data_IF_717651124499
#
_entry.id   IF_717651124499
#
_cell.length_a   1.000
_cell.length_b   1.000
_cell.length_c   1.000
_cell.angle_alpha   90.00
_cell.angle_beta   90.00
_cell.angle_gamma   90.00
#
_symmetry.space_group_name_H-M   'P 1'
#
loop_
_entity.id
_entity.type
_entity.pdbx_description
1 polymer ?
#
# COMPACT_ATOMS: atom_id res chain seq x y z
N UNK A 1 -74.90 -31.81 -12.19
CA UNK A 1 -75.17 -31.76 -13.85
C UNK A 1 -75.79 -30.40 -13.50
N UNK A 2 -75.49 -29.28 -14.22
CA UNK A 2 -74.34 -28.62 -15.17
C UNK A 2 -75.01 -27.35 -15.86
N UNK A 3 -74.34 -26.16 -15.86
CA UNK A 3 -73.34 -25.88 -16.50
C UNK A 3 -74.11 -24.34 -17.03
N UNK A 4 -74.08 -23.50 -16.89
CA UNK A 4 -74.30 -22.17 -18.37
C UNK A 4 -73.03 -21.16 -17.54
N UNK A 5 -72.21 -20.97 -18.66
CA UNK A 5 -70.86 -19.83 -19.06
C UNK A 5 -71.76 -19.18 -19.62
N UNK A 6 -71.15 -17.47 -19.73
CA UNK A 6 -69.96 -17.21 -19.70
C UNK A 6 -70.23 -15.59 -19.50
N UNK A 7 -69.42 -15.06 -18.85
CA UNK A 7 -67.88 -13.53 -19.45
C UNK A 7 -68.89 -12.79 -19.97
N UNK A 8 -68.45 -11.40 -19.71
CA UNK A 8 -68.14 -10.43 -20.38
C UNK A 8 -67.58 -9.16 -19.23
N UNK A 9 -66.56 -8.84 -19.03
CA UNK A 9 -66.21 -7.59 -18.20
C UNK A 9 -66.41 -6.28 -19.12
N UNK A 10 -65.94 -5.14 -18.61
CA UNK A 10 -64.99 -4.80 -17.32
C UNK A 10 -65.23 -3.51 -16.93
N UNK A 11 -64.45 -2.46 -15.78
CA UNK A 11 -63.94 -1.68 -15.32
C UNK A 11 -64.67 -1.04 -14.19
N UNK A 12 -63.60 -1.29 -12.85
CA UNK A 12 -63.58 0.12 -11.98
C UNK A 12 -63.56 -0.31 -10.65
N UNK A 13 -62.64 -0.36 -9.92
CA UNK A 13 -62.14 0.50 -8.65
C UNK A 13 -60.95 0.56 -8.03
N UNK A 14 -60.47 1.59 -7.42
CA UNK A 14 -59.54 1.83 -6.91
C UNK A 14 -59.31 1.09 -5.46
N UNK A 15 -58.10 1.06 -5.44
CA UNK A 15 -57.61 0.49 -3.46
C UNK A 15 -56.38 1.24 -3.72
N UNK A 16 -56.60 1.75 -2.73
CA UNK A 16 -55.27 3.21 -1.78
C UNK A 16 -54.53 2.01 -1.16
N UNK A 17 -53.61 1.67 -1.53
CA UNK A 17 -52.10 0.89 -0.34
C UNK A 17 -51.99 1.86 0.28
N UNK A 18 -51.95 1.46 1.90
CA UNK A 18 -51.64 2.24 2.91
C UNK A 18 -50.07 1.57 2.90
N UNK A 19 -49.11 2.99 3.33
CA UNK A 19 -47.94 2.61 3.63
C UNK A 19 -47.69 2.36 5.42
N UNK A 20 -47.44 1.41 5.55
CA UNK A 20 -47.03 1.15 6.81
C UNK A 20 -45.24 1.19 6.46
N UNK A 21 -45.01 2.50 6.94
CA UNK A 21 -43.47 2.49 7.10
C UNK A 21 -42.94 1.55 8.19
N UNK A 22 -41.71 0.37 7.71
CA UNK A 22 -41.06 -0.28 8.35
C UNK A 22 -39.71 0.89 8.13
N UNK A 23 -39.62 1.14 9.06
CA UNK A 23 -38.06 1.85 8.57
C UNK A 23 -36.92 0.68 9.06
N UNK A 24 -36.74 0.00 7.82
CA UNK A 24 -35.41 -0.60 7.61
C UNK A 24 -34.21 -0.08 7.90
N UNK A 25 -34.13 -0.47 9.59
CA UNK A 25 -32.77 0.01 9.62
C UNK A 25 -31.93 -1.00 9.14
N UNK A 26 -31.13 -0.30 8.10
CA UNK A 26 -30.04 -1.30 7.28
C UNK A 26 -28.70 -0.95 8.15
N UNK A 27 -28.18 -2.05 8.78
CA UNK A 27 -27.04 -2.08 9.82
C UNK A 27 -26.29 -1.61 8.96
N UNK A 28 -25.43 -0.34 9.09
CA UNK A 28 -24.24 0.08 8.61
C UNK A 28 -23.22 -1.12 8.87
N UNK A 29 -22.56 -1.09 7.95
CA UNK A 29 -21.26 -2.06 8.62
C UNK A 29 -20.88 -1.27 9.53
N UNK A 30 -20.72 -1.84 10.56
CA UNK A 30 -19.92 -1.35 11.84
C UNK A 30 -18.41 -0.59 10.99
N UNK A 31 -18.59 0.43 11.13
CA UNK A 31 -17.01 1.17 10.77
C UNK A 31 -16.11 0.09 11.92
N UNK A 32 -15.07 -0.56 11.46
CA UNK A 32 -14.48 -1.21 12.06
C UNK A 32 -13.25 -0.14 13.61
N UNK A 33 -14.76 0.09 14.58
CA UNK A 33 -13.93 1.36 15.51
C UNK A 33 -12.51 0.39 15.95
N UNK A 34 -11.53 1.37 15.87
CA UNK A 34 -10.28 1.68 16.46
C UNK A 34 -10.26 1.51 18.03
N UNK A 35 -9.92 0.21 18.20
CA UNK A 35 -9.32 -0.26 19.55
C UNK A 35 -8.33 0.39 20.60
N UNK A 36 -7.66 1.37 20.52
CA UNK A 36 -6.94 2.22 20.68
C UNK A 36 -6.46 3.10 19.87
N UNK A 37 -6.67 4.42 20.13
CA UNK A 37 -6.31 5.81 19.75
C UNK A 37 -5.84 7.05 20.70
N UNK A 38 -4.40 6.88 20.78
CA UNK A 38 -3.92 7.98 21.70
C UNK A 38 -2.66 8.93 21.42
N UNK A 39 -3.00 9.91 22.27
CA UNK A 39 -2.01 10.63 21.81
C UNK A 39 -0.70 10.89 22.91
N UNK A 40 0.48 11.03 22.62
CA UNK A 40 2.08 11.33 23.93
C UNK A 40 2.66 11.80 23.93
N UNK A 41 3.60 11.92 24.71
CA UNK A 41 4.65 13.02 24.90
C UNK A 41 5.77 11.95 25.74
N UNK A 42 6.36 11.09 24.74
CA UNK A 42 7.63 10.04 25.31
C UNK A 42 8.76 11.32 25.92
N UNK A 43 8.62 10.91 27.11
CA UNK A 43 9.24 10.97 28.30
C UNK A 43 10.43 10.00 28.45
N UNK A 44 11.83 10.14 28.97
CA UNK A 44 12.65 9.00 28.55
C UNK A 44 12.51 7.89 28.85
N UNK A 45 11.63 7.02 28.64
CA UNK A 45 11.62 5.36 29.37
C UNK A 45 10.94 5.10 27.92
N UNK A 46 9.32 4.42 28.08
CA UNK A 46 8.65 4.09 27.59
C UNK A 46 6.98 4.38 27.87
N UNK A 47 6.18 4.39 26.88
CA UNK A 47 4.74 4.71 27.54
C UNK A 47 4.18 3.47 26.63
N UNK A 48 2.69 2.84 27.52
CA UNK A 48 2.01 1.62 27.66
C UNK A 48 0.85 1.90 27.54
N UNK A 49 -0.08 1.03 26.56
CA UNK A 49 -1.44 0.82 26.15
C UNK A 49 -1.92 -0.19 26.18
N UNK A 50 -2.84 -0.62 26.72
CA UNK A 50 -3.40 -1.56 27.00
C UNK A 50 -5.05 -1.70 25.90
N UNK A 51 -4.95 -2.58 25.38
CA UNK A 51 -6.38 -3.07 24.61
C UNK A 51 -7.41 -4.73 24.53
N UNK A 52 -8.31 -4.67 24.57
CA UNK A 52 -8.81 -5.97 24.98
C UNK A 52 -8.91 -6.49 23.02
N UNK A 53 -8.20 -7.50 23.22
CA UNK A 53 -8.56 -7.93 21.85
C UNK A 53 -9.34 -9.53 21.72
N UNK A 54 -9.72 -10.14 20.45
CA UNK A 54 -10.23 -11.66 20.40
C UNK A 54 -8.94 -12.36 19.71
N UNK A 55 -9.01 -13.44 20.12
CA UNK A 55 -8.32 -14.47 19.12
C UNK A 55 -8.63 -14.60 17.63
N UNK A 56 -7.65 -15.11 17.07
CA UNK A 56 -7.88 -14.69 15.88
C UNK A 56 -8.15 -13.60 14.74
N UNK A 57 -8.30 -12.46 15.48
CA UNK A 57 -8.64 -11.31 15.26
C UNK A 57 -6.88 -10.89 14.68
N UNK A 58 -6.92 -10.21 13.06
CA UNK A 58 -6.26 -9.96 12.51
C UNK A 58 -6.15 -7.69 12.79
N UNK A 59 -5.46 -7.29 13.24
CA UNK A 59 -5.07 -5.91 13.80
C UNK A 59 -3.74 -5.73 13.34
N UNK A 60 -3.72 -4.30 12.84
CA UNK A 60 -2.84 -3.43 12.67
C UNK A 60 -2.61 -2.25 14.11
N UNK A 61 -1.70 -2.11 14.62
CA UNK A 61 -0.98 -1.35 15.57
C UNK A 61 0.19 -0.28 14.76
N UNK A 62 -0.30 1.04 14.60
CA UNK A 62 1.06 2.15 14.46
C UNK A 62 1.05 2.81 15.61
N UNK A 63 2.48 3.32 15.31
CA UNK A 63 3.01 4.42 15.73
C UNK A 63 4.36 5.04 15.31
N UNK A 64 3.65 6.21 15.10
CA UNK A 64 4.20 7.32 14.21
C UNK A 64 4.78 8.62 14.75
N UNK A 65 5.61 9.08 14.91
CA UNK A 65 6.19 10.63 15.04
C UNK A 65 7.45 11.11 14.36
N UNK A 66 7.41 12.57 14.00
CA UNK A 66 7.94 13.45 13.26
C UNK A 66 9.30 14.03 13.72
N UNK A 67 9.08 13.69 15.70
CA UNK A 67 10.69 14.01 16.07
C UNK A 67 11.17 13.02 16.94
N UNK A 68 10.95 11.48 16.58
CA UNK A 68 11.52 10.53 17.36
C UNK A 68 11.83 9.42 16.12
N UNK A 69 12.76 8.47 16.33
CA UNK A 69 12.56 7.53 15.30
C UNK A 69 11.77 6.13 16.17
N UNK A 70 10.48 6.00 16.25
CA UNK A 70 9.63 5.46 16.78
C UNK A 70 9.74 3.34 16.74
N UNK A 71 9.88 2.96 18.30
CA UNK A 71 9.78 1.69 18.40
C UNK A 71 8.58 0.77 19.00
N UNK A 72 8.04 0.06 18.61
CA UNK A 72 6.27 -0.38 18.92
C UNK A 72 7.16 -2.04 19.29
N UNK A 73 6.42 -2.20 20.27
CA UNK A 73 6.28 -3.63 20.73
C UNK A 73 4.96 -3.98 21.20
N UNK A 74 4.37 -5.38 20.70
CA UNK A 74 3.26 -5.70 21.33
C UNK A 74 3.85 -6.82 22.61
N UNK A 75 3.06 -6.93 23.82
CA UNK A 75 2.95 -8.15 24.41
C UNK A 75 1.66 -8.46 24.70
N UNK A 76 1.77 -9.73 24.62
CA UNK A 76 0.46 -10.74 25.05
C UNK A 76 -0.23 -10.91 26.49
N UNK A 77 -1.55 -11.45 26.86
CA UNK A 77 -2.29 -11.42 28.08
C UNK A 77 -0.99 -11.77 29.17
N UNK A 78 0.08 -12.79 28.77
CA UNK A 78 0.74 -13.01 30.03
C UNK A 78 1.87 -12.11 30.21
N UNK A 79 1.97 -11.24 29.22
CA UNK A 79 3.11 -10.03 29.75
C UNK A 79 4.54 -10.85 28.66
N UNK A 80 4.76 -12.02 27.52
CA UNK A 80 5.21 -11.68 26.95
C UNK A 80 5.42 -11.00 25.14
N UNK A 81 6.86 -10.93 24.88
CA UNK A 81 6.35 -10.08 23.52
C UNK A 81 6.05 -10.81 22.20
N UNK A 82 5.13 -10.86 21.34
CA UNK A 82 5.01 -11.70 20.52
C UNK A 82 4.95 -10.45 18.81
N UNK A 83 5.42 -9.48 19.14
CA UNK A 83 5.46 -8.66 18.07
C UNK A 83 6.42 -7.72 18.43
N UNK A 84 7.30 -7.32 17.42
CA UNK A 84 8.17 -6.16 17.42
C UNK A 84 8.58 -5.46 16.76
N UNK A 85 8.49 -4.29 15.63
CA UNK A 85 8.89 -3.23 14.73
C UNK A 85 9.65 -2.14 15.23
N UNK A 86 10.52 -1.83 14.80
CA UNK A 86 11.44 -0.65 14.23
C UNK A 86 11.20 -0.03 12.92
N UNK A 87 11.34 -0.77 12.28
CA UNK A 87 11.12 -0.06 10.52
C UNK A 87 10.08 -0.93 9.62
N UNK A 88 9.21 -0.12 9.39
CA UNK A 88 7.90 -0.45 8.51
C UNK A 88 8.09 -0.33 6.96
N UNK A 89 8.42 -0.84 5.83
CA UNK A 89 8.43 -0.63 4.42
C UNK A 89 8.77 0.75 4.36
N UNK A 90 10.21 1.02 4.48
CA UNK A 90 11.07 2.24 4.19
C UNK A 90 10.22 3.84 4.64
N UNK A 91 9.10 3.66 5.56
CA UNK A 91 9.15 4.70 5.64
C UNK A 91 9.14 4.65 7.58
N UNK A 92 9.27 5.54 8.33
CA UNK A 92 9.61 6.15 9.46
C UNK A 92 8.52 6.08 10.39
N UNK A 93 7.40 5.37 10.09
CA UNK A 93 6.45 4.62 10.91
C UNK A 93 7.03 3.45 11.41
N UNK A 94 6.36 2.83 12.78
CA UNK A 94 6.69 1.62 12.95
C UNK A 94 4.84 0.64 13.29
N UNK A 95 4.97 -0.39 12.26
CA UNK A 95 3.67 -0.85 12.04
C UNK A 95 3.78 -2.20 12.48
N UNK A 96 2.70 -2.60 13.42
CA UNK A 96 2.67 -4.08 13.41
C UNK A 96 1.47 -4.36 12.77
N UNK A 97 1.18 -5.96 12.06
CA UNK A 97 0.14 -6.20 11.62
C UNK A 97 0.26 -7.74 11.91
N UNK A 98 -0.81 -7.97 13.04
CA UNK A 98 -0.85 -9.89 13.48
C UNK A 98 -2.25 -10.06 13.73
N UNK A 99 -1.83 -10.90 12.97
CA UNK A 99 -3.52 -11.93 13.91
C UNK A 99 -3.40 -12.52 15.26
N UNK A 100 -4.26 -12.25 16.65
CA UNK A 100 -4.11 -12.38 17.87
C UNK A 100 -4.05 -13.56 18.07
N UNK A 101 -3.10 -14.20 18.89
CA UNK A 101 -3.54 -16.16 19.18
C UNK A 101 -3.84 -16.41 19.71
N UNK A 102 -5.12 -15.41 21.01
CA UNK A 102 -5.94 -15.76 22.08
C UNK A 102 -6.81 -14.57 22.48
N UNK A 103 -7.83 -14.57 23.57
CA UNK A 103 -8.73 -13.95 23.77
C UNK A 103 -7.89 -12.88 25.22
N UNK A 104 -7.59 -11.36 25.19
CA UNK A 104 -7.15 -11.04 26.15
C UNK A 104 -7.26 -9.61 26.35
N UNK A 105 -6.38 -9.23 27.00
CA UNK A 105 -5.67 -7.77 27.40
C UNK A 105 -3.98 -7.65 26.75
N UNK A 106 -4.56 -7.24 25.63
CA UNK A 106 -2.64 -6.76 25.24
C UNK A 106 -2.12 -5.62 25.75
N UNK A 107 -0.46 -5.48 25.88
CA UNK A 107 -0.01 -4.40 25.98
C UNK A 107 0.78 -3.71 24.51
N UNK A 108 0.70 -2.39 24.03
CA UNK A 108 1.25 -2.02 23.11
C UNK A 108 2.27 -1.33 24.20
N UNK A 109 3.33 -1.17 23.30
CA UNK A 109 4.75 -0.52 24.36
C UNK A 109 5.22 0.78 23.23
N UNK A 110 5.16 1.83 23.28
CA UNK A 110 5.92 3.24 22.31
C UNK A 110 7.03 3.24 23.44
N UNK A 111 8.49 2.87 22.56
CA UNK A 111 8.97 3.68 22.80
C UNK A 111 10.23 4.85 21.35
N UNK A 112 11.46 4.43 22.28
CA UNK A 112 12.20 5.39 20.69
C UNK A 112 13.27 4.91 20.66
N UNK A 113 14.03 4.43 19.72
CA UNK A 113 15.67 3.91 19.20
C UNK A 113 16.29 4.56 19.86
N UNK A 114 16.83 5.58 19.77
CA UNK A 114 17.68 6.72 20.21
C UNK A 114 17.43 7.01 22.12
N UNK A 115 16.51 6.75 22.12
CA UNK A 115 16.10 6.77 23.72
C UNK A 115 15.86 8.62 23.79
N UNK A 116 15.76 9.20 22.85
CA UNK A 116 14.92 10.51 23.12
C UNK A 116 14.00 10.58 22.95
N UNK A 117 12.73 11.32 23.42
CA UNK A 117 11.22 12.09 23.35
C UNK A 117 10.71 12.99 22.42
N UNK A 118 9.91 12.69 22.31
CA UNK A 118 8.60 13.54 21.18
C UNK A 118 7.47 13.45 21.23
N UNK A 119 6.41 14.07 20.93
CA UNK A 119 4.88 14.03 20.52
C UNK A 119 5.14 12.64 19.30
N UNK A 120 4.21 11.95 19.90
CA UNK A 120 3.74 10.53 19.00
C UNK A 120 2.27 10.19 19.13
N UNK A 121 1.64 9.34 18.10
CA UNK A 121 0.52 8.78 18.11
C UNK A 121 0.49 6.95 17.80
N UNK A 122 -0.74 7.18 18.53
CA UNK A 122 -0.81 5.48 18.37
C UNK A 122 -1.67 4.92 18.03
N UNK A 123 -1.95 4.07 17.18
CA UNK A 123 -3.29 3.59 17.45
C UNK A 123 -3.67 2.14 17.00
N UNK A 124 -4.51 1.16 17.18
CA UNK A 124 -4.65 0.11 16.95
C UNK A 124 -6.38 -0.36 16.17
N UNK A 125 -6.52 -1.34 15.25
CA UNK A 125 -7.53 -0.93 14.55
C UNK A 125 -7.69 -2.19 14.22
N UNK A 126 -8.86 -2.70 13.70
CA UNK A 126 -8.59 -3.80 12.37
C UNK A 126 -8.01 -3.79 11.22
N UNK A 127 -7.09 -4.97 11.13
CA UNK A 127 -6.53 -4.44 10.15
C UNK A 127 -7.42 -4.42 8.41
N UNK A 128 -7.39 -3.72 7.74
CA UNK A 128 -7.94 -3.13 6.26
C UNK A 128 -7.33 -4.23 5.20
N UNK A 129 -8.58 -4.42 4.03
CA UNK A 129 -8.01 -5.36 3.44
C UNK A 129 -6.36 -4.22 2.33
N UNK A 130 -6.67 -3.36 2.45
CA UNK A 130 -5.41 -2.68 2.03
C UNK A 130 -4.37 -2.63 2.70
N UNK A 131 -3.53 -2.98 4.14
CA UNK A 131 -2.84 -3.07 4.64
C UNK A 131 -2.73 -4.74 4.85
N UNK A 132 -3.67 -5.77 4.63
CA UNK A 132 -3.09 -7.08 4.46
C UNK A 132 -2.29 -7.41 2.95
N UNK A 133 -2.96 -6.73 1.71
CA UNK A 133 -2.48 -6.52 0.58
C UNK A 133 -1.20 -6.17 0.60
N UNK A 134 -0.60 -4.61 1.65
CA UNK A 134 0.23 -4.00 1.15
C UNK A 134 1.21 -4.90 2.40
N UNK A 135 0.91 -5.57 3.18
CA UNK A 135 1.80 -5.92 4.13
C UNK A 135 2.75 -7.34 2.82
N UNK A 136 1.81 -8.17 2.68
CA UNK A 136 1.88 -9.15 1.74
C UNK A 136 2.80 -8.71 0.40
N UNK A 137 2.57 -7.63 -0.29
CA UNK A 137 3.74 -6.86 -1.11
C UNK A 137 4.99 -6.27 -0.18
N UNK A 138 5.00 -6.46 0.91
CA UNK A 138 6.39 -6.08 1.52
C UNK A 138 7.18 -7.58 1.84
N UNK A 139 6.25 -8.10 2.59
CA UNK A 139 6.73 -9.43 2.56
C UNK A 139 7.34 -10.08 1.62
N UNK A 140 7.26 -10.29 0.62
CA UNK A 140 7.07 -10.59 -1.12
C UNK A 140 8.46 -9.97 -1.28
N UNK A 141 8.07 -8.53 -1.32
CA UNK A 141 9.52 -7.95 -1.35
C UNK A 141 10.94 -8.02 -0.53
N UNK A 142 10.53 -8.40 0.41
CA UNK A 142 11.69 -8.98 1.50
C UNK A 142 12.38 -9.96 1.40
N UNK A 143 11.45 -11.21 0.58
CA UNK A 143 11.87 -12.38 -0.14
C UNK A 143 12.89 -12.89 -0.85
N UNK A 144 12.96 -11.03 -1.74
CA UNK A 144 13.33 -10.95 -3.27
C UNK A 144 12.19 -11.63 -4.02
N UNK A 145 10.89 -11.71 -3.87
CA UNK A 145 9.81 -12.51 -4.93
C UNK A 145 9.47 -11.06 -5.98
N UNK A 146 10.37 -10.28 -6.12
CA UNK A 146 9.85 -8.50 -6.87
C UNK A 146 9.09 -8.78 -7.83
N UNK A 147 8.69 -9.95 -8.65
CA UNK A 147 7.51 -10.00 -9.68
C UNK A 147 6.26 -10.10 -9.00
N UNK A 148 6.08 -10.58 -8.16
CA UNK A 148 5.00 -11.18 -7.14
C UNK A 148 4.28 -9.68 -5.93
N UNK A 149 5.53 -8.94 -6.15
CA UNK A 149 5.45 -8.06 -5.06
C UNK A 149 5.38 -7.24 -5.75
N UNK A 150 5.58 -6.56 -7.42
CA UNK A 150 5.13 -5.82 -8.08
C UNK A 150 3.27 -5.81 -7.95
N UNK A 151 3.05 -6.52 -8.21
CA UNK A 151 1.66 -7.37 -8.68
C UNK A 151 0.92 -6.69 -7.46
N UNK A 152 1.38 -7.72 -6.19
CA UNK A 152 0.66 -6.97 -4.99
C UNK A 152 0.86 -5.77 -4.50
N UNK A 153 1.61 -4.92 -4.63
CA UNK A 153 1.46 -3.45 -5.04
C UNK A 153 0.46 -2.74 -5.59
N UNK A 154 0.76 -3.58 -6.68
CA UNK A 154 -0.37 -2.64 -7.55
C UNK A 154 -1.66 -3.33 -7.59
N UNK A 155 -1.74 -3.92 -6.60
CA UNK A 155 -3.58 -4.54 -5.89
C UNK A 155 -3.65 -3.67 -4.69
N UNK A 156 -2.34 -3.26 -4.03
CA UNK A 156 -2.75 -2.46 -3.19
C UNK A 156 -2.89 -0.77 -3.41
N UNK A 157 -2.61 -0.45 -4.81
CA UNK A 157 -2.86 0.65 -4.95
C UNK A 157 -4.16 0.87 -5.50
N UNK A 158 -4.47 0.06 -6.26
CA UNK A 158 -6.40 -0.24 -6.37
C UNK A 158 -7.15 -0.37 -5.75
N UNK A 159 -6.67 -0.87 -3.88
CA UNK A 159 -7.81 -0.32 -2.86
C UNK A 159 -7.67 1.15 -2.20
N UNK A 160 -6.21 1.55 -2.18
CA UNK A 160 -5.70 2.60 -1.63
C UNK A 160 -4.68 3.32 -2.33
N UNK A 161 -5.06 4.29 -3.25
CA UNK A 161 -4.03 5.26 -3.91
C UNK A 161 -3.50 6.38 -3.72
N UNK A 162 -3.91 6.84 -2.45
CA UNK A 162 -3.72 8.02 -1.46
C UNK A 162 -2.11 8.01 -0.77
N UNK A 163 -1.87 6.80 -0.52
CA UNK A 163 -0.65 6.81 -0.03
C UNK A 163 0.75 6.62 -0.58
N UNK A 164 1.77 7.37 -0.53
CA UNK A 164 3.29 7.14 -1.05
C UNK A 164 3.75 6.33 -0.78
N UNK A 165 3.95 5.53 -0.02
CA UNK A 165 4.20 4.12 0.02
C UNK A 165 4.30 3.30 -0.50
N UNK A 166 2.77 2.79 -1.51
CA UNK A 166 2.53 1.94 -2.28
C UNK A 166 3.23 2.09 -3.45
N UNK A 167 3.40 3.30 -4.03
CA UNK A 167 4.46 4.06 -5.05
C UNK A 167 5.55 3.90 -4.75
N UNK A 168 6.23 3.91 -3.83
CA UNK A 168 7.92 3.73 -3.32
C UNK A 168 7.90 2.08 -3.46
N UNK A 169 7.52 1.55 -2.83
CA UNK A 169 7.39 -0.13 -2.22
C UNK A 169 7.51 -0.38 -3.96
N UNK A 170 6.79 -0.29 -5.03
CA UNK A 170 6.78 -1.09 -5.94
C UNK A 170 7.63 -0.50 -7.16
N UNK A 171 8.21 0.81 -7.50
CA UNK A 171 9.03 1.32 -7.96
C UNK A 171 10.19 0.26 -7.28
N UNK A 172 10.64 0.34 -5.73
CA UNK A 172 11.99 -0.57 -5.27
C UNK A 172 11.64 -2.09 -6.44
N UNK A 173 10.54 -2.46 -5.93
CA UNK A 173 10.53 -3.62 -6.08
C UNK A 173 10.74 -4.32 -8.01
N UNK A 174 10.25 -2.93 -8.68
CA UNK A 174 10.92 -2.58 -10.24
C UNK A 174 12.71 -2.72 -10.11
N UNK A 175 13.22 -2.41 -9.31
CA UNK A 175 14.19 -1.85 -9.58
C UNK A 175 15.22 -3.02 -8.62
N UNK A 176 14.66 -3.79 -7.80
CA UNK A 176 15.15 -5.01 -7.12
C UNK A 176 15.39 -6.34 -8.24
N UNK A 177 13.79 -6.30 -8.76
CA UNK A 177 13.94 -7.39 -10.08
C UNK A 177 14.95 -7.14 -11.26
N UNK A 178 15.29 -5.87 -11.68
CA UNK A 178 15.99 -5.37 -12.37
C UNK A 178 17.40 -5.50 -12.02
N UNK A 179 18.07 -5.90 -10.74
CA UNK A 179 18.79 -6.11 -9.82
C UNK A 179 19.53 -7.51 -10.17
N UNK A 180 18.35 -8.19 -9.43
CA UNK A 180 18.34 -9.83 -9.50
C UNK A 180 18.24 -10.15 -11.20
N UNK A 181 17.75 -9.61 -12.67
CA UNK A 181 18.13 -10.11 -14.01
C UNK A 181 19.14 -9.67 -14.34
N UNK A 182 19.79 -8.87 -13.67
CA UNK A 182 20.92 -8.03 -14.88
C UNK A 182 22.27 -8.39 -13.90
N UNK A 183 22.05 -8.36 -13.05
CA UNK A 183 23.18 -8.57 -11.68
C UNK A 183 24.51 -7.40 -12.20
N UNK A 184 25.71 -8.39 -12.31
CA UNK A 184 26.73 -7.19 -12.92
C UNK A 184 26.40 -6.06 -13.84
N UNK A 185 25.56 -6.52 -14.90
CA UNK A 185 24.96 -5.66 -16.00
C UNK A 185 23.93 -4.25 -15.73
N UNK A 186 23.68 -4.24 -14.70
CA UNK A 186 23.28 -3.40 -14.37
C UNK A 186 23.57 -1.91 -13.85
N UNK A 187 23.93 -0.87 -14.76
CA UNK A 187 24.84 0.04 -14.85
C UNK A 187 24.09 1.21 -14.63
N UNK A 188 22.47 0.81 -14.16
CA UNK A 188 21.92 2.42 -13.99
C UNK A 188 20.60 2.19 -14.82
N UNK A 189 19.87 3.07 -14.51
CA UNK A 189 18.26 3.54 -15.08
C UNK A 189 18.25 2.99 -16.94
N UNK A 190 19.15 3.07 -17.93
CA UNK A 190 19.98 3.13 -18.90
C UNK A 190 19.70 1.43 -18.93
N UNK A 191 19.94 0.76 -17.94
CA UNK A 191 20.15 -0.56 -18.13
C UNK A 191 18.52 -1.14 -18.39
N UNK A 192 17.48 -0.94 -17.84
CA UNK A 192 15.91 -0.94 -17.63
C UNK A 192 15.43 -0.78 -18.91
N UNK A 193 14.44 -1.90 -19.36
CA UNK A 193 13.87 -1.82 -20.48
C UNK A 193 12.36 -0.69 -20.30
N UNK A 194 12.44 0.57 -21.73
CA UNK A 194 11.82 1.30 -21.32
C UNK A 194 10.54 1.29 -20.29
N UNK A 195 9.80 0.46 -20.71
CA UNK A 195 8.35 0.14 -19.99
C UNK A 195 8.40 0.22 -18.40
N UNK A 196 9.29 -0.49 -18.02
CA UNK A 196 9.69 -0.80 -16.27
C UNK A 196 10.58 0.94 -16.13
N UNK A 197 11.42 1.77 -17.11
CA UNK A 197 11.61 3.07 -16.45
C UNK A 197 10.55 3.55 -16.33
N UNK A 198 9.41 3.75 -17.50
CA UNK A 198 8.84 4.90 -17.69
C UNK A 198 7.56 4.41 -15.96
N UNK A 199 7.68 3.03 -15.74
CA UNK A 199 6.72 2.67 -14.83
C UNK A 199 7.38 3.48 -13.46
N UNK A 200 8.26 3.25 -12.97
CA UNK A 200 9.58 3.60 -11.71
C UNK A 200 9.35 5.11 -11.47
N UNK A 201 9.45 5.86 -12.93
CA UNK A 201 9.33 7.48 -13.09
C UNK A 201 8.19 8.09 -12.48
N UNK A 202 6.74 7.33 -13.00
CA UNK A 202 5.46 7.80 -12.92
C UNK A 202 5.14 7.15 -11.30
N UNK A 203 5.74 6.13 -10.54
CA UNK A 203 5.30 5.69 -9.53
C UNK A 203 6.36 6.95 -8.61
N UNK A 204 7.59 7.34 -8.83
CA UNK A 204 8.12 8.47 -8.15
C UNK A 204 7.10 9.84 -8.19
N UNK A 205 6.66 10.01 -9.11
CA UNK A 205 5.72 11.17 -9.55
C UNK A 205 4.58 11.25 -8.72
N UNK A 206 3.86 10.06 -8.53
CA UNK A 206 3.03 9.74 -8.02
C UNK A 206 3.17 9.97 -6.35
N UNK A 207 4.22 9.11 -5.64
CA UNK A 207 4.31 9.40 -4.76
C UNK A 207 4.90 11.16 -4.17
N UNK A 208 5.85 11.99 -4.48
CA UNK A 208 5.62 13.17 -4.89
C UNK A 208 4.58 14.23 -4.72
N UNK A 209 3.85 13.66 -5.74
CA UNK A 209 2.13 14.18 -5.49
C UNK A 209 1.94 14.64 -4.41
N UNK A 210 1.86 13.19 -3.74
CA UNK A 210 1.19 12.86 -2.38
C UNK A 210 1.52 13.28 -1.30
N UNK A 211 3.31 13.09 -1.86
CA UNK A 211 4.19 13.85 -0.30
C UNK A 211 3.33 15.62 -0.53
N UNK A 212 3.30 15.85 -1.52
CA UNK A 212 3.25 17.65 -1.23
C UNK A 212 1.83 17.44 -0.90
N UNK A 213 0.70 17.27 -1.24
CA UNK A 213 -0.38 17.23 -0.03
C UNK A 213 -0.32 16.78 0.90
N UNK A 214 0.70 16.31 1.65
CA UNK A 214 0.60 16.05 2.83
C UNK A 214 1.51 16.64 3.15
N UNK A 215 1.92 18.13 2.91
CA UNK A 215 2.97 19.08 3.30
C UNK A 215 4.35 18.79 3.68
N UNK A 216 5.13 17.95 2.93
CA UNK A 216 6.51 17.39 3.25
C UNK A 216 7.05 17.83 1.50
N UNK A 217 6.91 19.10 1.18
CA UNK A 217 7.60 19.01 -0.22
C UNK A 217 8.93 19.33 -0.57
N UNK A 218 10.29 19.30 0.49
CA UNK A 218 11.12 18.86 0.53
C UNK A 218 11.20 16.96 -0.13
N UNK A 219 10.80 16.22 0.46
CA UNK A 219 10.80 14.77 0.25
C UNK A 219 10.51 14.53 -1.24
N UNK A 220 9.10 15.27 -1.59
CA UNK A 220 9.02 15.06 -2.96
C UNK A 220 9.74 16.14 -3.86
N UNK A 221 10.23 16.99 -3.82
CA UNK A 221 11.24 17.46 -4.42
C UNK A 221 11.97 16.73 -4.84
N UNK A 222 12.83 15.76 -3.98
CA UNK A 222 13.51 14.64 -4.12
C UNK A 222 12.90 13.66 -4.75
N UNK A 223 12.68 13.25 -5.02
CA UNK A 223 11.04 12.13 -5.93
C UNK A 223 11.14 12.92 -7.32
N UNK A 224 10.81 13.74 -7.09
CA UNK A 224 10.60 14.84 -9.05
C UNK A 224 11.89 14.82 -9.32
N UNK A 225 13.19 14.78 -8.48
CA UNK A 225 14.23 14.99 -9.13
C UNK A 225 14.67 13.28 -9.64
N UNK A 226 14.72 12.54 -8.55
CA UNK A 226 14.89 10.98 -9.03
C UNK A 226 14.01 10.75 -10.31
N UNK A 227 12.53 10.95 -10.42
CA UNK A 227 11.83 10.67 -11.77
C UNK A 227 12.24 11.02 -12.88
N UNK A 228 12.66 12.41 -12.98
CA UNK A 228 13.75 13.16 -13.99
C UNK A 228 14.72 12.45 -14.57
N UNK A 229 15.35 11.92 -13.58
CA UNK A 229 16.42 10.58 -13.99
C UNK A 229 16.13 9.42 -15.06
N UNK A 230 15.06 8.77 -14.17
CA UNK A 230 14.52 7.98 -15.20
C UNK A 230 13.56 8.26 -16.56
N UNK A 231 13.08 9.71 -16.79
CA UNK A 231 12.52 10.01 -17.69
C UNK A 231 13.70 10.72 -19.02
N UNK A 232 14.82 10.68 -18.43
CA UNK A 232 15.64 11.52 -18.88
C UNK A 232 16.70 10.57 -20.11
N UNK A 233 16.63 9.57 -19.73
CA UNK A 233 18.02 8.87 -20.32
C UNK A 233 17.37 8.39 -21.51
N UNK A 234 18.19 8.77 -22.55
CA UNK A 234 18.36 8.49 -23.80
C UNK A 234 18.20 7.26 -24.18
N UNK A 235 17.78 6.18 -25.19
CA UNK A 235 17.60 4.90 -25.31
C UNK A 235 19.15 4.75 -26.37
N UNK A 236 19.71 3.84 -25.54
CA UNK A 236 20.34 3.34 -26.30
C UNK A 236 20.77 4.01 -27.81
N UNK A 237 21.63 4.30 -28.98
CA UNK A 237 21.25 4.47 -30.09
C UNK A 237 21.48 3.25 -30.96
N UNK A 238 20.68 2.69 -31.79
CA UNK A 238 20.33 1.62 -32.21
C UNK A 238 21.77 1.28 -33.15
N UNK A 239 22.66 0.14 -32.72
CA UNK A 239 24.00 -0.43 -33.29
C UNK A 239 23.81 0.09 -34.55
N UNK A 240 24.96 0.75 -35.07
CA UNK A 240 25.36 1.14 -36.17
C UNK A 240 25.43 0.21 -37.12
N UNK A 241 23.92 0.48 -38.30
CA UNK A 241 23.63 -0.74 -39.65
C UNK A 241 25.01 -0.76 -39.84
N UNK A 242 25.85 -2.04 -40.11
CA UNK A 242 27.19 -2.25 -40.76
C UNK A 242 26.92 -1.53 -42.09
N UNK A 243 27.82 -0.64 -42.61
CA UNK A 243 27.75 0.36 -43.81
C UNK A 243 27.55 -0.45 -44.79
N UNK A 244 26.87 -0.75 -45.84
CA UNK A 244 26.13 -0.90 -47.24
C UNK A 244 28.03 -1.64 -47.81
N UNK A 245 27.78 -2.51 -48.26
CA UNK A 245 29.57 -2.15 -49.33
C UNK A 245 29.48 -1.20 -50.09
N UNK A 246 30.17 -0.54 -50.77
CA UNK A 246 30.30 0.30 -51.77
C UNK A 246 29.56 -0.62 -52.94
N UNK A 247 28.83 -0.06 -53.67
CA UNK A 247 27.77 -0.52 -55.01
C UNK A 247 29.20 -0.54 -55.98
N UNK A 248 29.01 -1.39 -56.43
CA UNK A 248 30.40 -1.96 -57.43
C UNK A 248 29.94 -0.97 -58.83
N UNK A 249 30.35 -0.30 -59.11
CA UNK A 249 30.11 0.31 -60.93
C UNK A 249 29.50 -0.36 -61.38
N UNK A 250 28.82 -0.08 -61.92
CA UNK A 250 28.36 -0.98 -63.35
C UNK A 250 29.13 -1.01 -64.28
N UNK A 251 29.20 -2.50 -65.12
CA UNK A 251 30.41 -2.30 -65.89
C UNK A 251 29.52 -2.48 -67.17
N UNK A 252 29.69 -1.01 -67.66
CA UNK A 252 29.32 -0.42 -69.13
C UNK A 252 29.81 -1.27 -70.28
N UNK A 253 29.75 -2.88 -70.33
CA UNK A 253 30.53 -3.19 -72.14
C UNK A 253 29.20 -3.15 -72.97
N UNK A 254 29.16 -2.22 -74.01
CA UNK A 254 28.92 -1.88 -75.43
C UNK A 254 29.92 -1.53 -76.08
#
# INVERSE_FOLDING_TARGET
MGKLAQLSGPVGLLLTAALTGTVGFLPQPAAAQSLLQQEGTLAPMQDTYSFEGEADQTLTITLTSSEFDPVLSLLDPDGEEIARNDDYASVLDSTIIITLPETGSYTVVATSFSGEGGSYAVEVHPTTEYEQVFDRAVQLFNSEDYTDSVEAFTAAIALDDSQPSVYLGRANAYLGAAYLALGENFAGPQSLEPEVRDAIATDYEQAAALLKEQGKPDLAASLEEQAQIFRLVEPEPAPLRPAEPPEEPANSQS
#
